data_IF_972883961412
#
_entry.id   IF_972883961412
#
_cell.length_a   1.000
_cell.length_b   1.000
_cell.length_c   1.000
_cell.angle_alpha   90.00
_cell.angle_beta   90.00
_cell.angle_gamma   90.00
#
_symmetry.space_group_name_H-M   'P 1'
#
loop_
_entity.id
_entity.type
_entity.pdbx_description
1 polymer ?
#
# COMPACT_ATOMS: atom_id res chain seq x y z
N UNK A 1 -28.09 -32.83 3.15
CA UNK A 1 -27.11 -33.13 2.88
C UNK A 1 -26.67 -31.56 1.73
N UNK A 2 -26.06 -30.99 1.91
CA UNK A 2 -25.01 -29.56 1.56
C UNK A 2 -24.13 -30.29 0.39
N UNK A 3 -24.52 -30.41 -1.12
CA UNK A 3 -23.83 -30.67 -2.59
C UNK A 3 -22.24 -29.94 -2.33
N UNK A 4 -21.31 -30.10 -2.01
CA UNK A 4 -19.87 -29.64 -1.65
C UNK A 4 -19.89 -28.91 -3.35
N UNK A 5 -19.59 -27.62 -3.77
CA UNK A 5 -19.55 -26.85 -5.09
C UNK A 5 -17.95 -27.68 -5.48
N UNK A 6 -17.63 -28.18 -6.76
CA UNK A 6 -17.30 -28.34 -7.10
C UNK A 6 -15.97 -27.27 -7.77
N UNK A 7 -14.91 -26.58 -6.87
CA UNK A 7 -14.06 -25.36 -7.52
C UNK A 7 -13.57 -25.65 -8.50
N UNK A 8 -13.79 -25.98 -9.60
CA UNK A 8 -12.56 -25.87 -10.71
C UNK A 8 -12.26 -24.76 -10.89
N UNK A 9 -10.48 -24.69 -11.21
CA UNK A 9 -9.84 -23.75 -11.30
C UNK A 9 -9.69 -23.45 -12.76
N UNK A 10 -9.97 -22.69 -13.34
CA UNK A 10 -9.60 -21.95 -14.66
C UNK A 10 -7.94 -22.22 -14.96
N UNK A 11 -8.16 -22.91 -16.68
CA UNK A 11 -6.69 -22.95 -16.84
C UNK A 11 -6.67 -21.64 -18.03
N UNK A 12 -5.05 -21.25 -17.59
CA UNK A 12 -4.83 -19.49 -18.36
C UNK A 12 -3.85 -20.07 -19.52
N UNK A 13 -3.61 -19.58 -20.34
CA UNK A 13 -2.52 -20.27 -21.54
C UNK A 13 -1.72 -18.99 -21.31
N UNK A 14 -0.14 -19.20 -20.78
CA UNK A 14 0.66 -18.62 -20.82
C UNK A 14 1.98 -19.29 -22.04
N UNK A 15 2.54 -17.90 -22.22
CA UNK A 15 3.49 -18.19 -23.21
C UNK A 15 4.48 -19.42 -22.42
N UNK A 16 4.93 -20.25 -23.69
CA UNK A 16 6.25 -20.95 -22.78
C UNK A 16 7.07 -20.67 -21.98
N UNK A 17 8.32 -19.40 -22.37
CA UNK A 17 9.24 -18.99 -21.48
C UNK A 17 8.49 -18.16 -20.15
N UNK A 18 7.00 -17.73 -19.83
CA UNK A 18 6.33 -17.15 -18.95
C UNK A 18 6.49 -18.40 -17.83
N UNK A 19 5.45 -19.50 -18.53
CA UNK A 19 5.48 -20.51 -17.50
C UNK A 19 6.61 -21.52 -17.11
N UNK A 20 7.87 -21.33 -18.22
CA UNK A 20 8.93 -22.07 -17.29
C UNK A 20 9.47 -20.68 -16.41
N UNK A 21 9.27 -19.57 -16.45
CA UNK A 21 9.90 -18.50 -15.35
C UNK A 21 9.12 -19.23 -14.19
N UNK A 22 7.47 -18.85 -14.18
CA UNK A 22 7.14 -19.47 -13.03
C UNK A 22 7.61 -20.32 -12.10
N UNK A 23 7.75 -21.28 -13.40
CA UNK A 23 8.26 -22.90 -12.55
C UNK A 23 9.30 -23.22 -11.88
N UNK A 24 10.43 -22.22 -12.32
CA UNK A 24 11.82 -21.88 -11.69
C UNK A 24 11.23 -21.25 -10.14
N UNK A 25 10.32 -20.11 -10.26
CA UNK A 25 10.15 -19.32 -8.79
C UNK A 25 9.42 -20.34 -8.03
N UNK A 26 8.36 -21.02 -8.35
CA UNK A 26 7.43 -22.30 -7.87
C UNK A 26 8.34 -23.08 -7.27
N UNK A 27 9.53 -23.88 -7.71
CA UNK A 27 10.59 -24.32 -6.74
C UNK A 27 11.42 -23.83 -6.05
N UNK A 28 12.32 -22.80 -6.43
CA UNK A 28 13.10 -21.89 -5.98
C UNK A 28 12.37 -21.32 -4.21
N UNK A 29 10.97 -20.66 -4.48
CA UNK A 29 10.66 -20.70 -2.74
C UNK A 29 9.65 -21.07 -2.82
N UNK A 30 9.52 -22.77 -2.77
CA UNK A 30 8.56 -24.01 -2.24
C UNK A 30 7.21 -23.84 -2.33
N UNK A 31 6.58 -23.05 -3.24
CA UNK A 31 5.48 -22.81 -3.46
C UNK A 31 4.51 -22.64 -4.56
N UNK A 32 3.08 -22.87 -4.50
CA UNK A 32 2.27 -23.48 -5.78
C UNK A 32 2.82 -22.30 -6.88
N UNK A 33 2.92 -22.41 -7.80
CA UNK A 33 2.64 -21.57 -8.62
C UNK A 33 1.57 -20.45 -8.84
N UNK A 34 0.41 -21.18 -8.65
CA UNK A 34 -1.05 -20.39 -8.66
C UNK A 34 -1.13 -19.27 -7.52
N UNK A 35 -0.37 -19.73 -5.83
CA UNK A 35 -0.05 -18.57 -5.02
C UNK A 35 0.99 -17.80 -5.36
N UNK A 36 1.41 -17.69 -5.90
CA UNK A 36 2.79 -16.70 -6.78
C UNK A 36 1.91 -16.18 -7.40
N UNK A 37 1.02 -16.37 -8.79
CA UNK A 37 0.40 -15.71 -9.41
C UNK A 37 -0.39 -14.89 -8.51
N UNK A 38 -1.23 -15.37 -7.63
CA UNK A 38 -2.04 -14.57 -6.64
C UNK A 38 -1.52 -13.46 -6.27
N UNK A 39 -0.37 -13.87 -5.59
CA UNK A 39 0.08 -12.33 -5.31
C UNK A 39 1.04 -11.61 -5.70
N UNK A 40 1.25 -12.27 -7.10
CA UNK A 40 1.53 -11.18 -8.20
C UNK A 40 0.89 -10.11 -8.95
N UNK A 41 -0.26 -10.76 -8.62
CA UNK A 41 -1.48 -9.98 -9.01
C UNK A 41 -1.53 -9.12 -8.10
N UNK A 42 -2.16 -9.52 -6.45
CA UNK A 42 -1.95 -8.56 -5.46
C UNK A 42 -0.89 -7.06 -5.70
N UNK A 43 -0.29 -7.61 -5.97
CA UNK A 43 1.40 -6.67 -5.88
C UNK A 43 0.72 -5.60 -6.80
N UNK A 44 0.02 -5.98 -8.24
CA UNK A 44 0.51 -5.54 -9.55
C UNK A 44 -0.75 -4.31 -9.19
N UNK A 45 -2.02 -4.96 -8.18
CA UNK A 45 -3.18 -3.89 -8.28
C UNK A 45 -3.03 -3.31 -7.11
N UNK A 46 -2.09 -3.19 -6.35
CA UNK A 46 -1.51 -2.35 -5.33
C UNK A 46 -0.93 -1.45 -5.95
N UNK A 47 -0.08 -1.44 -7.02
CA UNK A 47 0.97 -0.58 -7.78
C UNK A 47 -0.16 0.18 -8.32
N UNK A 48 -0.74 -0.47 -8.86
CA UNK A 48 -1.77 0.30 -10.35
C UNK A 48 -2.84 1.51 -9.66
N UNK A 49 -3.38 1.06 -7.98
CA UNK A 49 -4.15 1.82 -7.35
C UNK A 49 -3.26 2.87 -6.89
N UNK A 50 -2.12 2.49 -6.27
CA UNK A 50 -1.20 3.73 -6.02
C UNK A 50 -0.38 4.69 -7.22
N UNK A 51 -0.30 4.27 -8.68
CA UNK A 51 -0.12 5.17 -9.18
C UNK A 51 -1.71 6.13 -9.92
N UNK A 52 -2.31 5.40 -9.49
CA UNK A 52 -3.77 6.26 -9.91
C UNK A 52 -4.32 7.16 -8.84
N UNK A 53 -3.59 6.71 -7.94
CA UNK A 53 -4.37 7.45 -6.79
C UNK A 53 -3.72 9.06 -6.75
N UNK A 54 -2.17 9.06 -6.96
CA UNK A 54 -1.18 10.40 -6.91
C UNK A 54 -1.56 10.91 -8.31
N UNK A 55 -1.79 10.09 -9.71
CA UNK A 55 -2.43 10.89 -11.00
C UNK A 55 -3.47 11.63 -10.31
N UNK A 56 -4.66 11.42 -9.58
CA UNK A 56 -5.62 11.85 -9.36
C UNK A 56 -4.80 13.10 -8.60
N UNK A 57 -4.10 13.05 -7.61
CA UNK A 57 -3.77 14.00 -6.32
C UNK A 57 -3.35 15.20 -7.55
N UNK A 58 -1.82 14.89 -8.90
CA UNK A 58 -1.51 15.80 -9.69
C UNK A 58 -2.64 16.32 -10.57
N UNK A 59 -3.78 15.84 -10.82
CA UNK A 59 -4.81 16.65 -11.50
C UNK A 59 -5.56 17.50 -11.13
N UNK A 60 -5.73 17.20 -9.20
CA UNK A 60 -6.62 18.16 -8.67
C UNK A 60 -5.45 19.16 -8.36
N UNK A 61 -4.54 18.81 -8.13
CA UNK A 61 -3.41 20.00 -8.14
C UNK A 61 -2.97 21.34 -8.94
N UNK A 62 -3.20 20.89 -10.11
CA UNK A 62 -3.27 21.35 -11.64
C UNK A 62 -4.46 22.07 -11.79
N UNK A 63 -5.70 22.49 -11.36
CA UNK A 63 -6.57 22.84 -10.79
C UNK A 63 -6.78 23.86 -9.82
N UNK A 64 -6.56 25.14 -9.67
CA UNK A 64 -6.17 25.96 -8.62
C UNK A 64 -7.65 26.09 -7.58
N UNK A 65 -8.67 26.21 -8.62
CA UNK A 65 -10.18 26.40 -7.92
C UNK A 65 -10.54 24.98 -6.80
N UNK A 66 -10.15 24.11 -7.88
CA UNK A 66 -10.74 23.02 -6.90
C UNK A 66 -9.13 22.41 -5.91
N UNK A 67 -7.70 22.38 -6.13
CA UNK A 67 -6.78 22.62 -5.35
C UNK A 67 -7.29 23.38 -4.17
N UNK A 68 -7.87 24.78 -4.33
CA UNK A 68 -7.65 25.50 -3.15
C UNK A 68 -8.91 24.98 -2.28
N UNK A 69 -10.04 24.64 -2.69
CA UNK A 69 -11.21 23.82 -2.34
C UNK A 69 -10.69 22.46 -1.20
N UNK A 70 -9.95 22.38 -1.60
CA UNK A 70 -9.54 20.81 -1.33
C UNK A 70 -8.61 21.31 0.25
N UNK A 71 -7.61 22.52 -0.07
CA UNK A 71 -6.65 22.99 1.28
C UNK A 71 -7.49 23.03 2.31
N UNK A 72 -8.83 24.19 1.72
CA UNK A 72 -9.86 24.69 2.89
C UNK A 72 -10.34 23.64 3.50
N UNK A 73 -10.61 22.39 2.73
CA UNK A 73 -11.45 21.23 3.51
C UNK A 73 -10.24 20.94 4.27
N UNK A 74 -9.26 20.75 4.03
CA UNK A 74 -8.12 19.41 5.16
C UNK A 74 -7.59 20.82 5.88
N UNK A 75 -7.75 21.96 6.07
CA UNK A 75 -7.40 23.06 7.08
C UNK A 75 -8.41 22.94 8.02
N UNK A 76 -9.73 22.48 7.90
CA UNK A 76 -10.82 22.22 8.96
C UNK A 76 -10.39 20.64 9.33
N UNK A 77 -10.11 20.06 8.74
CA UNK A 77 -9.66 18.39 9.45
C UNK A 77 -8.52 18.52 9.98
N UNK A 78 -7.56 19.24 10.00
CA UNK A 78 -6.34 19.42 10.41
C UNK A 78 -6.19 19.99 11.73
N UNK A 79 -7.09 21.30 11.83
CA UNK A 79 -7.55 21.66 13.49
C UNK A 79 -8.46 20.88 14.19
N UNK A 80 -8.69 19.63 13.97
CA UNK A 80 -9.43 18.68 14.59
C UNK A 80 -8.58 17.35 14.98
N UNK A 81 -6.90 17.86 14.41
CA UNK A 81 -6.32 16.55 14.72
C UNK A 81 -6.13 16.23 16.07
N UNK A 82 -5.76 16.77 17.52
CA UNK A 82 -5.66 17.39 18.59
C UNK A 82 -7.00 16.82 19.40
N UNK A 83 -7.84 16.30 18.78
CA UNK A 83 -9.63 16.33 19.31
C UNK A 83 -9.02 14.99 19.93
N UNK A 84 -9.68 15.37 21.60
CA UNK A 84 -9.67 14.34 22.09
C UNK A 84 -8.30 13.69 22.87
N UNK A 85 -6.89 14.26 22.62
CA UNK A 85 -5.88 14.22 23.18
C UNK A 85 -5.51 14.84 23.83
N UNK A 86 -5.92 15.96 24.46
CA UNK A 86 -6.00 16.54 25.95
C UNK A 86 -5.67 16.02 27.06
N UNK A 87 -3.94 16.49 28.04
CA UNK A 87 -3.70 15.88 28.88
C UNK A 87 -3.87 14.17 29.03
N UNK A 88 -3.38 14.38 27.34
CA UNK A 88 -2.68 12.64 27.25
C UNK A 88 -1.70 12.58 27.53
N UNK A 89 -0.95 11.72 27.95
CA UNK A 89 0.79 11.62 28.39
C UNK A 89 1.48 11.39 26.79
N UNK A 90 2.98 12.33 26.83
CA UNK A 90 3.43 11.76 25.33
C UNK A 90 3.72 10.06 25.49
N UNK A 91 3.48 9.54 24.47
CA UNK A 91 3.45 8.50 23.78
C UNK A 91 4.77 7.69 24.08
N UNK A 92 5.83 9.22 24.31
CA UNK A 92 7.30 8.42 24.39
C UNK A 92 8.15 9.68 25.04
N UNK A 93 9.02 8.86 25.96
CA UNK A 93 9.69 10.16 26.91
C UNK A 93 10.92 11.13 26.26
N UNK A 94 10.90 12.32 26.44
CA UNK A 94 11.97 13.10 25.37
C UNK A 94 12.81 11.98 25.46
N UNK A 95 13.49 11.38 25.90
CA UNK A 95 15.02 10.63 25.72
C UNK A 95 14.92 9.61 25.01
N UNK A 96 13.27 8.68 24.76
CA UNK A 96 13.22 8.04 23.32
C UNK A 96 12.74 9.10 22.31
N UNK A 97 12.28 9.99 22.47
CA UNK A 97 12.17 10.93 20.82
C UNK A 97 13.53 11.10 20.59
N UNK A 98 14.05 11.73 21.54
CA UNK A 98 15.85 12.00 20.73
C UNK A 98 16.34 10.40 19.95
N UNK A 99 16.15 9.62 20.52
CA UNK A 99 16.53 8.16 20.14
C UNK A 99 16.24 7.92 18.62
N UNK A 100 14.77 8.44 18.74
CA UNK A 100 14.16 8.00 17.11
C UNK A 100 14.11 8.99 16.64
N UNK A 101 14.38 10.25 16.68
CA UNK A 101 14.84 11.42 15.51
C UNK A 101 16.28 10.71 15.40
N UNK A 102 17.21 10.54 15.74
CA UNK A 102 18.16 10.20 15.81
C UNK A 102 18.94 8.87 15.33
N UNK A 103 17.76 8.02 15.32
CA UNK A 103 17.88 6.34 14.14
C UNK A 103 17.07 6.95 13.27
N UNK A 104 16.32 7.88 12.69
CA UNK A 104 15.28 8.08 12.03
C UNK A 104 16.57 9.17 10.74
N UNK A 105 17.31 9.67 11.47
CA UNK A 105 18.02 10.80 10.49
C UNK A 105 19.50 10.21 10.24
N UNK A 106 19.92 8.94 10.79
CA UNK A 106 20.88 7.87 10.52
C UNK A 106 20.27 7.14 9.69
N UNK A 107 19.07 6.27 9.30
CA UNK A 107 18.71 5.12 8.44
C UNK A 107 18.00 6.26 7.46
N UNK A 108 17.80 7.47 7.70
CA UNK A 108 16.96 8.32 6.27
C UNK A 108 17.49 9.66 5.95
N UNK A 109 18.37 10.29 6.89
CA UNK A 109 19.21 11.32 6.05
C UNK A 109 20.41 10.86 5.14
N UNK A 110 20.22 11.55 4.09
CA UNK A 110 19.62 12.64 3.41
C UNK A 110 18.91 12.40 2.23
#
# INVERSE_FOLDING_TARGET
MTAMKRTTSPVVKLKPETHAALQELAREENRPMGDIVADSLQRYKKEEFWRRARLSVERLKADPVAWKGFQEEIAVWDGMAGDGLTGEEPYYTPEEEDEIETEFARTYGR
#
